data_IF_954069851260
#
_entry.id   IF_954069851260
#
_cell.length_a   1.000
_cell.length_b   1.000
_cell.length_c   1.000
_cell.angle_alpha   90.00
_cell.angle_beta   90.00
_cell.angle_gamma   90.00
#
_symmetry.space_group_name_H-M   'P 1'
#
loop_
_entity.id
_entity.type
_entity.pdbx_description
1 polymer ?
#
# COMPACT_ATOMS: atom_id res chain seq x y z
N UNK A 1 -26.18 -24.44 -5.10
CA UNK A 1 -25.42 -22.76 -5.01
C UNK A 1 -26.16 -22.31 -6.08
N UNK A 2 -27.18 -22.02 -5.53
CA UNK A 2 -27.76 -20.60 -6.57
C UNK A 2 -27.19 -19.36 -6.54
N UNK A 3 -26.70 -19.64 -8.36
CA UNK A 3 -26.36 -18.77 -9.00
C UNK A 3 -27.45 -17.19 -9.26
N UNK A 4 -27.84 -16.74 -8.21
CA UNK A 4 -29.05 -15.41 -8.23
C UNK A 4 -28.80 -15.12 -9.61
N UNK A 5 -30.11 -15.34 -10.43
CA UNK A 5 -29.83 -14.10 -11.93
C UNK A 5 -30.18 -13.19 -11.34
N UNK A 6 -29.23 -11.93 -11.65
CA UNK A 6 -28.77 -10.78 -11.26
C UNK A 6 -30.17 -9.89 -12.39
N UNK A 7 -31.09 -9.60 -11.86
CA UNK A 7 -32.10 -8.58 -12.63
C UNK A 7 -31.30 -7.68 -12.81
N UNK A 8 -31.70 -7.27 -14.26
CA UNK A 8 -30.80 -5.79 -15.21
C UNK A 8 -31.20 -4.72 -14.00
N UNK A 9 -32.24 -4.58 -13.10
CA UNK A 9 -32.36 -3.42 -11.91
C UNK A 9 -31.29 -3.71 -11.52
N UNK A 10 -31.08 -4.69 -10.92
CA UNK A 10 -29.72 -4.59 -9.66
C UNK A 10 -28.72 -4.12 -10.22
N UNK A 11 -28.36 -4.76 -11.28
CA UNK A 11 -27.04 -4.37 -11.93
C UNK A 11 -26.89 -2.88 -12.31
N UNK A 12 -27.74 -2.30 -12.76
CA UNK A 12 -27.81 -0.65 -12.84
C UNK A 12 -27.76 0.03 -11.63
N UNK A 13 -28.48 -0.60 -10.17
CA UNK A 13 -28.18 0.15 -9.21
C UNK A 13 -26.92 -0.50 -8.79
N UNK A 14 -26.44 -1.63 -8.63
CA UNK A 14 -25.13 -1.54 -8.30
C UNK A 14 -23.68 -0.97 -9.52
N UNK A 15 -24.03 -0.31 -10.38
CA UNK A 15 -23.35 0.03 -11.33
C UNK A 15 -23.38 1.75 -10.91
N UNK A 16 -24.48 2.07 -10.52
CA UNK A 16 -24.75 3.56 -9.95
C UNK A 16 -23.89 3.30 -8.40
N UNK A 17 -23.95 2.93 -7.71
CA UNK A 17 -23.75 2.56 -6.64
C UNK A 17 -21.89 2.56 -6.66
N UNK A 18 -21.35 1.70 -7.32
CA UNK A 18 -19.97 1.76 -7.63
C UNK A 18 -19.52 2.44 -8.04
N UNK A 19 -20.12 3.80 -9.15
CA UNK A 19 -19.84 4.84 -9.95
C UNK A 19 -19.52 6.19 -9.26
N UNK A 20 -20.35 5.96 -8.20
CA UNK A 20 -20.33 7.64 -7.20
C UNK A 20 -19.36 6.96 -6.11
N UNK A 21 -18.77 5.82 -5.67
CA UNK A 21 -17.92 5.16 -4.98
C UNK A 21 -16.53 5.31 -5.17
N UNK A 22 -16.14 4.77 -6.92
CA UNK A 22 -15.14 5.66 -7.89
C UNK A 22 -14.82 7.19 -7.86
N UNK A 23 -16.45 7.71 -8.26
CA UNK A 23 -15.72 9.37 -8.19
C UNK A 23 -15.02 9.70 -6.74
N UNK A 24 -15.76 9.30 -5.98
CA UNK A 24 -15.39 9.82 -4.55
C UNK A 24 -14.10 9.20 -4.16
N UNK A 25 -13.75 8.15 -4.44
CA UNK A 25 -12.34 7.89 -4.06
C UNK A 25 -11.40 8.26 -5.12
N UNK A 26 -11.83 9.07 -6.14
CA UNK A 26 -10.62 9.60 -7.39
C UNK A 26 -10.73 11.20 -7.15
N UNK A 27 -11.16 11.55 -6.19
CA UNK A 27 -11.16 12.80 -6.25
C UNK A 27 -9.90 13.40 -5.07
N UNK A 28 -9.47 12.68 -3.78
CA UNK A 28 -8.22 13.03 -3.01
C UNK A 28 -7.25 12.61 -4.18
N UNK A 29 -6.96 11.60 -5.05
CA UNK A 29 -6.44 10.95 -6.19
C UNK A 29 -5.79 12.36 -7.12
N UNK A 30 -6.93 12.80 -7.72
CA UNK A 30 -7.33 13.81 -8.51
C UNK A 30 -6.53 15.36 -7.78
N UNK A 31 -6.89 15.45 -7.05
CA UNK A 31 -6.23 16.32 -5.79
C UNK A 31 -4.80 16.33 -5.65
N UNK A 32 -4.11 15.59 -5.68
CA UNK A 32 -2.98 14.75 -4.92
C UNK A 32 -2.18 15.10 -6.52
N UNK A 33 -2.46 15.02 -7.82
CA UNK A 33 -1.78 15.25 -8.94
C UNK A 33 -2.38 16.51 -9.24
N UNK A 34 -3.01 17.39 -8.93
CA UNK A 34 -3.48 18.85 -9.25
C UNK A 34 -2.07 19.39 -8.48
N UNK A 35 -2.12 19.24 -6.92
CA UNK A 35 -1.29 20.01 -6.28
C UNK A 35 0.28 19.31 -6.55
N UNK A 36 0.83 18.43 -6.97
CA UNK A 36 2.01 18.25 -7.97
C UNK A 36 2.14 18.67 -9.07
N UNK A 37 1.43 19.39 -9.47
CA UNK A 37 1.56 20.54 -10.77
C UNK A 37 1.60 21.70 -10.55
N UNK A 38 0.95 22.12 -9.09
CA UNK A 38 0.79 23.77 -9.09
C UNK A 38 2.63 24.36 -8.64
N UNK A 39 2.99 25.30 -8.75
CA UNK A 39 4.08 26.36 -8.74
C UNK A 39 4.28 26.24 -6.99
N UNK A 40 5.25 26.61 -6.67
CA UNK A 40 5.63 26.75 -5.11
C UNK A 40 4.85 28.14 -4.56
N UNK A 41 4.48 29.30 -4.99
CA UNK A 41 3.60 30.53 -4.64
C UNK A 41 1.97 30.20 -4.82
N UNK A 42 1.41 29.39 -5.49
CA UNK A 42 0.75 28.95 -5.80
C UNK A 42 -0.66 27.11 -5.16
N UNK A 43 0.62 26.79 -4.25
CA UNK A 43 0.21 25.57 -3.33
C UNK A 43 -1.07 26.43 -2.43
N UNK A 44 -1.10 27.08 -1.83
CA UNK A 44 -2.19 27.86 -0.51
C UNK A 44 -2.94 28.65 -1.41
N UNK A 45 -3.38 28.73 -2.81
CA UNK A 45 -4.53 29.47 -3.35
C UNK A 45 -5.68 28.63 -2.83
N UNK A 46 -5.83 27.37 -2.16
CA UNK A 46 -7.01 26.74 -2.18
C UNK A 46 -7.90 26.70 -3.23
N UNK A 47 -7.58 26.41 -4.83
CA UNK A 47 -7.81 26.10 -6.02
C UNK A 47 -7.48 24.42 -6.06
N UNK A 48 -8.81 24.08 -7.13
CA UNK A 48 -8.55 22.64 -7.15
C UNK A 48 -7.37 22.67 -8.75
N UNK A 49 -7.59 23.35 -9.17
CA UNK A 49 -6.78 23.47 -10.53
C UNK A 49 -5.48 24.36 -10.47
N UNK A 50 -4.62 23.56 -11.22
CA UNK A 50 -3.62 24.72 -10.93
C UNK A 50 -3.60 25.91 -12.19
N UNK A 51 -3.49 27.12 -11.61
CA UNK A 51 -3.36 28.40 -12.36
C UNK A 51 -2.42 28.58 -13.51
N UNK A 52 -1.30 27.66 -13.33
CA UNK A 52 0.40 27.85 -13.95
C UNK A 52 0.60 26.46 -13.50
N UNK A 53 0.52 25.07 -14.44
CA UNK A 53 1.14 24.08 -14.27
C UNK A 53 2.59 24.04 -14.65
N UNK A 54 2.88 23.47 -13.98
CA UNK A 54 4.62 23.13 -13.90
C UNK A 54 5.52 21.82 -13.45
N UNK A 55 6.27 21.59 -14.17
CA UNK A 55 6.79 19.95 -14.16
C UNK A 55 7.92 20.12 -13.00
N UNK A 56 8.06 21.53 -12.05
CA UNK A 56 9.45 21.98 -11.60
C UNK A 56 9.70 21.15 -10.78
N UNK A 57 8.62 20.63 -9.42
CA UNK A 57 8.54 19.97 -8.63
C UNK A 57 9.36 18.60 -9.20
N UNK A 58 8.79 17.96 -10.20
CA UNK A 58 9.21 16.77 -10.43
C UNK A 58 11.21 16.95 -11.05
N UNK A 59 11.15 17.91 -11.83
CA UNK A 59 12.71 18.03 -11.64
C UNK A 59 13.32 17.80 -11.06
N UNK A 60 13.39 18.75 -9.79
CA UNK A 60 13.61 18.84 -8.26
C UNK A 60 13.80 17.40 -7.63
N UNK A 61 12.77 16.89 -7.82
CA UNK A 61 12.96 15.69 -6.66
C UNK A 61 14.06 14.60 -7.78
N UNK A 62 13.99 14.51 -9.31
CA UNK A 62 14.65 13.91 -9.57
C UNK A 62 15.94 14.16 -9.96
N UNK A 63 16.45 15.46 -9.24
CA UNK A 63 17.73 16.03 -9.69
C UNK A 63 18.26 15.82 -7.94
N UNK A 64 17.82 14.82 -7.01
CA UNK A 64 17.81 15.40 -5.42
C UNK A 64 18.16 13.31 -5.66
N UNK A 65 19.65 13.50 -5.41
CA UNK A 65 20.25 12.19 -5.31
C UNK A 65 20.09 11.52 -4.17
N UNK A 66 19.67 12.27 -2.80
CA UNK A 66 19.47 11.50 -1.66
C UNK A 66 17.85 11.08 -1.89
N UNK A 67 16.77 11.73 -2.54
CA UNK A 67 15.99 10.90 -2.95
C UNK A 67 16.00 9.99 -4.18
N UNK A 68 16.88 9.91 -4.97
CA UNK A 68 17.22 8.66 -5.92
C UNK A 68 17.53 7.25 -5.24
N UNK A 69 18.92 7.74 -4.59
CA UNK A 69 18.96 6.49 -3.17
C UNK A 69 18.13 6.02 -2.87
N UNK A 70 17.15 6.72 -1.97
CA UNK A 70 15.93 6.52 -0.99
C UNK A 70 14.98 5.38 -1.57
N UNK A 71 14.96 6.18 -2.65
CA UNK A 71 13.48 5.20 -3.82
C UNK A 71 14.00 3.87 -4.33
N UNK A 72 15.87 4.04 -4.83
CA UNK A 72 16.39 2.90 -5.05
C UNK A 72 16.32 1.85 -4.02
N UNK A 73 16.81 2.10 -2.83
CA UNK A 73 16.82 1.39 -1.66
C UNK A 73 15.38 0.86 -1.40
N UNK A 74 14.44 1.73 -1.45
CA UNK A 74 13.51 1.15 -0.59
C UNK A 74 12.64 0.27 -1.86
N UNK A 75 13.08 0.37 -3.44
CA UNK A 75 12.14 -0.43 -4.34
C UNK A 75 13.06 -1.98 -4.09
N UNK A 76 14.26 -2.13 -3.87
CA UNK A 76 15.38 -2.78 -3.58
C UNK A 76 14.94 -3.89 -2.66
N UNK A 77 14.63 -3.30 -1.51
CA UNK A 77 14.09 -3.96 -0.11
C UNK A 77 12.88 -4.50 -0.19
N UNK A 78 12.05 -3.81 -1.15
CA UNK A 78 10.64 -4.47 -0.94
C UNK A 78 10.62 -5.49 -1.91
N UNK A 79 11.15 -5.46 -3.49
CA UNK A 79 11.28 -6.90 -4.06
C UNK A 79 11.88 -7.95 -3.37
N UNK A 80 13.10 -7.38 -2.15
CA UNK A 80 13.57 -8.92 -1.98
C UNK A 80 13.13 -9.39 -0.34
N UNK A 81 12.15 -8.62 0.20
CA UNK A 81 11.26 -9.19 1.13
C UNK A 81 9.88 -9.79 0.56
N UNK A 82 9.70 -8.98 -0.50
CA UNK A 82 8.24 -9.44 -0.90
C UNK A 82 8.71 -10.87 -1.89
N UNK A 83 9.52 -11.22 -2.79
CA UNK A 83 10.18 -12.77 -3.07
C UNK A 83 10.07 -13.25 -1.88
N UNK A 84 11.13 -13.27 -0.74
CA UNK A 84 11.24 -13.75 0.48
C UNK A 84 9.89 -14.45 0.61
N UNK A 85 8.71 -13.51 1.21
CA UNK A 85 7.89 -13.86 1.52
C UNK A 85 6.96 -14.50 1.27
N UNK A 86 6.84 -13.91 -0.78
CA UNK A 86 6.31 -15.07 -1.28
C UNK A 86 6.57 -16.53 -1.27
N UNK A 87 7.73 -16.92 -1.72
CA UNK A 87 8.70 -18.20 -1.21
C UNK A 87 8.22 -18.96 -0.59
N UNK A 88 8.28 -18.14 0.92
CA UNK A 88 7.73 -19.32 2.15
C UNK A 88 6.51 -18.53 2.76
N UNK A 89 5.80 -18.10 2.13
CA UNK A 89 4.64 -17.63 2.30
C UNK A 89 3.48 -18.93 1.29
N UNK A 90 4.28 -19.38 0.00
CA UNK A 90 3.52 -20.34 -0.31
C UNK A 90 3.74 -21.94 -0.44
N UNK A 91 5.14 -22.01 0.51
CA UNK A 91 5.68 -23.02 1.10
C UNK A 91 4.50 -23.42 2.21
N UNK A 92 4.13 -22.42 3.38
CA UNK A 92 3.48 -22.47 4.15
C UNK A 92 2.01 -22.76 3.75
N UNK A 93 1.43 -22.19 2.98
CA UNK A 93 0.30 -22.53 2.35
C UNK A 93 -0.17 -23.71 1.82
N UNK A 94 0.91 -23.76 1.02
CA UNK A 94 0.81 -26.01 0.15
C UNK A 94 1.18 -26.72 1.81
N UNK A 95 2.01 -26.80 2.76
CA UNK A 95 2.36 -27.49 3.70
C UNK A 95 0.67 -27.50 4.17
N UNK A 96 0.00 -26.08 4.87
CA UNK A 96 -1.35 -26.05 5.44
C UNK A 96 -2.26 -26.80 4.45
N UNK A 97 -2.62 -26.60 3.09
CA UNK A 97 -3.41 -27.04 2.39
C UNK A 97 -3.43 -28.50 1.80
N UNK A 98 -2.16 -29.00 1.77
CA UNK A 98 -1.62 -30.47 1.30
C UNK A 98 -1.21 -31.41 2.24
N UNK A 99 -0.93 -30.94 3.44
CA UNK A 99 -0.04 -31.80 4.15
C UNK A 99 -1.21 -32.14 5.57
N UNK A 100 -1.57 -33.24 6.38
CA UNK A 100 -1.86 -33.36 7.48
C UNK A 100 -1.01 -33.49 8.93
N UNK A 101 -0.79 -32.70 9.65
CA UNK A 101 0.49 -32.72 10.72
C UNK A 101 -0.14 -32.20 11.91
N UNK A 102 0.08 -32.66 12.45
CA UNK A 102 -0.47 -32.35 14.10
C UNK A 102 -0.20 -30.29 14.38
N UNK A 103 -1.45 -30.05 15.14
CA UNK A 103 -0.78 -29.00 15.36
C UNK A 103 -1.43 -27.54 14.50
N UNK A 104 -1.49 -28.06 13.08
CA UNK A 104 -2.38 -27.64 11.95
C UNK A 104 -3.07 -26.21 11.99
N UNK A 105 -4.39 -26.60 12.95
CA UNK A 105 -5.37 -25.89 13.51
C UNK A 105 -4.50 -24.53 14.42
N UNK A 106 -3.32 -25.23 15.48
CA UNK A 106 -2.97 -23.76 15.82
C UNK A 106 -2.07 -23.09 15.27
N UNK A 107 -1.58 -23.38 13.98
CA UNK A 107 -0.82 -22.68 12.99
C UNK A 107 -1.22 -21.64 12.44
N UNK A 108 -2.19 -21.95 12.29
CA UNK A 108 -3.42 -21.24 11.27
C UNK A 108 -3.92 -19.93 12.13
N UNK A 109 -4.09 -20.32 13.32
CA UNK A 109 -4.66 -19.69 14.10
C UNK A 109 -3.56 -18.82 14.69
N UNK A 110 -2.38 -19.12 15.20
CA UNK A 110 -1.50 -18.19 15.25
C UNK A 110 -1.16 -17.54 14.20
N UNK A 111 -0.43 -17.68 12.83
CA UNK A 111 -0.93 -16.81 11.81
C UNK A 111 -1.95 -16.02 11.31
N UNK A 112 -3.37 -15.77 12.14
CA UNK A 112 -4.69 -15.23 11.60
C UNK A 112 -4.19 -14.12 13.06
N UNK A 113 -3.69 -14.36 14.42
CA UNK A 113 -3.32 -13.44 15.58
C UNK A 113 -2.53 -12.26 15.23
N UNK A 114 -1.04 -13.31 14.41
CA UNK A 114 -0.35 -12.12 14.02
C UNK A 114 -0.49 -11.21 13.08
N UNK A 115 -1.72 -11.60 12.37
CA UNK A 115 -1.78 -10.47 11.23
C UNK A 115 -2.72 -9.88 11.38
N UNK A 116 -3.55 -10.04 12.55
CA UNK A 116 -4.72 -8.64 13.32
C UNK A 116 -3.56 -7.91 14.50
N UNK A 117 -2.68 -7.81 14.65
CA UNK A 117 -1.32 -7.37 15.61
C UNK A 117 -1.13 -6.09 14.66
N UNK A 118 -1.47 -4.68 15.48
CA UNK A 118 -0.96 -3.38 14.82
C UNK A 118 0.27 -3.52 14.51
N UNK A 119 0.65 -3.44 12.98
CA UNK A 119 2.17 -3.64 12.63
C UNK A 119 3.07 -2.48 13.14
N UNK A 120 2.07 -1.20 13.20
CA UNK A 120 2.84 0.19 13.66
C UNK A 120 3.28 0.07 15.01
N UNK A 121 2.75 -0.85 15.95
CA UNK A 121 3.13 -0.98 17.83
C UNK A 121 4.82 -1.61 17.67
N UNK A 122 5.17 -2.27 16.27
CA UNK A 122 6.46 -2.87 16.43
C UNK A 122 7.47 -1.94 15.76
N UNK A 123 7.42 -0.96 15.68
CA UNK A 123 8.34 0.42 14.74
C UNK A 123 9.17 0.20 16.37
N UNK A 124 8.42 1.13 17.07
CA UNK A 124 9.68 2.04 18.22
C UNK A 124 10.19 0.06 18.63
N UNK A 125 9.83 -0.81 18.99
CA UNK A 125 10.73 -2.11 19.55
C UNK A 125 11.87 -2.22 18.64
N UNK A 126 11.18 -2.48 16.95
CA UNK A 126 12.37 -2.44 16.13
C UNK A 126 13.32 -1.62 15.99
N UNK A 127 13.57 -0.33 15.97
CA UNK A 127 14.35 0.77 16.10
C UNK A 127 14.97 0.65 16.98
N UNK A 128 14.53 0.25 18.76
CA UNK A 128 15.64 0.30 19.96
C UNK A 128 15.98 -0.87 19.56
N UNK A 129 16.11 -2.10 18.59
CA UNK A 129 17.13 -3.27 18.99
C UNK A 129 17.75 -2.84 17.66
N UNK A 130 17.51 -2.02 16.29
CA UNK A 130 18.35 -2.03 15.79
C UNK A 130 19.45 -1.18 16.00
N UNK A 131 19.07 -0.29 16.78
CA UNK A 131 19.88 0.76 17.44
C UNK A 131 20.95 0.30 18.57
N UNK A 132 20.42 -1.08 19.25
CA UNK A 132 21.48 -1.64 20.23
C UNK A 132 22.05 -2.37 19.28
N UNK A 133 22.30 -3.03 18.22
CA UNK A 133 22.81 -4.05 17.07
C UNK A 133 23.93 -2.90 16.45
N UNK A 134 23.86 -1.08 16.68
CA UNK A 134 24.90 -0.52 15.59
C UNK A 134 24.25 -0.63 14.31
N UNK A 135 23.29 -0.86 13.91
CA UNK A 135 22.27 -1.17 12.80
C UNK A 135 21.74 0.79 12.41
N UNK A 136 21.59 1.66 13.35
CA UNK A 136 21.33 2.86 13.37
C UNK A 136 22.13 3.51 13.96
N UNK A 137 22.84 4.37 13.20
CA UNK A 137 23.83 5.59 13.49
C UNK A 137 22.95 6.95 13.95
#
# INVERSE_FOLDING_TARGET
MSSGIETTRQKFGWAGVNTVVLLYAFIPVIWIISLSLKDDGSLNDGKFWPTSATWDSYSQIFDNDEFLRALLNSIGICLIATTIALVVGTMAAYAVARLDFPGKKAVVGASLLIAMFPQIALVTPMFDILTRVGLFD
#
